data_IF_670137610536
#
_entry.id   IF_670137610536
#
_cell.length_a   1.000
_cell.length_b   1.000
_cell.length_c   1.000
_cell.angle_alpha   90.00
_cell.angle_beta   90.00
_cell.angle_gamma   90.00
#
_symmetry.space_group_name_H-M   'P 1'
#
loop_
_entity.id
_entity.type
_entity.pdbx_description
1 polymer ?
#
# COMPACT_ATOMS: atom_id res chain seq x y z
N UNK A 1 22.24 2.49 24.26
CA UNK A 1 20.46 2.14 24.02
C UNK A 1 20.15 2.32 22.37
N UNK A 2 20.34 0.09 22.53
CA UNK A 2 20.39 -0.51 21.14
C UNK A 2 19.07 -0.24 20.62
N UNK A 3 18.45 0.72 19.62
CA UNK A 3 17.25 0.70 19.10
C UNK A 3 17.46 -0.88 18.56
N UNK A 4 16.12 -1.68 19.26
CA UNK A 4 16.17 -2.86 18.39
C UNK A 4 15.12 -2.81 17.26
N UNK A 5 15.29 -2.31 16.18
CA UNK A 5 14.33 -2.66 14.82
C UNK A 5 14.16 -3.50 15.13
N UNK A 6 13.11 -4.51 15.75
CA UNK A 6 12.01 -5.73 14.42
C UNK A 6 12.11 -5.24 13.54
N UNK A 7 12.87 -5.43 12.84
CA UNK A 7 12.36 -6.03 11.15
C UNK A 7 11.49 -7.01 11.10
N UNK A 8 10.09 -6.60 10.83
CA UNK A 8 9.27 -7.62 10.79
C UNK A 8 9.08 -8.29 9.18
N UNK A 9 10.53 -9.31 9.30
CA UNK A 9 10.41 -10.52 8.10
C UNK A 9 8.75 -10.85 7.93
N UNK A 10 8.42 -10.16 7.02
CA UNK A 10 7.24 -10.74 6.08
C UNK A 10 7.25 -11.43 4.41
N UNK A 11 6.82 -13.04 5.20
CA UNK A 11 7.26 -14.37 4.37
C UNK A 11 6.27 -13.17 3.20
N UNK A 12 6.08 -13.20 1.95
CA UNK A 12 5.18 -13.00 1.08
C UNK A 12 5.43 -14.26 -0.07
N UNK A 13 3.88 -14.62 -0.24
CA UNK A 13 3.53 -15.55 -1.01
C UNK A 13 4.07 -15.73 -2.40
N UNK A 14 4.10 -16.45 -3.19
CA UNK A 14 5.39 -16.46 -4.36
C UNK A 14 4.16 -15.43 -5.18
N UNK A 15 5.21 -14.54 -6.22
CA UNK A 15 4.72 -13.66 -6.69
C UNK A 15 3.65 -12.97 -6.65
N UNK A 16 3.25 -12.21 -4.73
CA UNK A 16 2.54 -11.09 -4.18
C UNK A 16 3.47 -9.96 -4.13
N UNK A 17 2.93 -8.76 -4.07
CA UNK A 17 3.61 -7.15 -3.95
C UNK A 17 2.69 -6.81 -2.79
N UNK A 18 3.67 -5.80 -2.43
CA UNK A 18 3.17 -5.64 -0.66
C UNK A 18 3.40 -4.25 -0.76
N UNK A 19 2.58 -3.87 0.04
CA UNK A 19 2.46 -2.45 0.30
C UNK A 19 2.89 -1.97 1.88
N UNK A 20 4.11 -1.65 2.65
CA UNK A 20 4.37 -1.66 3.74
C UNK A 20 4.41 -0.04 4.21
N UNK A 21 4.07 0.35 5.09
CA UNK A 21 3.80 1.50 6.06
C UNK A 21 4.41 1.03 7.26
N UNK A 22 5.77 1.84 7.06
CA UNK A 22 6.83 1.90 8.20
C UNK A 22 6.43 2.78 9.78
N UNK A 23 6.96 2.49 10.60
CA UNK A 23 6.66 3.23 11.61
C UNK A 23 7.34 4.67 11.69
N UNK A 24 7.97 5.37 11.02
CA UNK A 24 8.17 6.14 10.87
C UNK A 24 7.36 7.20 9.79
N UNK A 25 6.58 6.40 9.04
CA UNK A 25 5.41 7.07 8.12
C UNK A 25 5.50 6.78 6.51
N UNK A 26 6.79 6.32 6.55
CA UNK A 26 7.43 6.04 5.38
C UNK A 26 6.78 5.15 4.63
N UNK A 27 5.86 4.90 3.36
CA UNK A 27 5.55 3.87 2.47
C UNK A 27 6.62 3.02 1.57
N UNK A 28 6.56 1.83 1.88
CA UNK A 28 7.87 0.87 0.89
C UNK A 28 6.61 0.15 0.18
N UNK A 29 7.30 -0.04 -1.30
CA UNK A 29 6.30 -1.16 -2.33
C UNK A 29 7.12 -2.25 -2.85
N UNK A 30 6.75 -3.14 -2.51
CA UNK A 30 7.33 -4.62 -3.32
C UNK A 30 6.87 -4.84 -4.08
N UNK A 31 7.24 -5.31 -5.30
CA UNK A 31 7.06 -5.58 -6.47
C UNK A 31 7.02 -7.23 -6.67
N UNK A 32 6.09 -7.98 -6.82
CA UNK A 32 6.91 -9.21 -7.06
C UNK A 32 7.27 -10.07 -8.25
N UNK A 33 8.34 -10.64 -7.74
CA UNK A 33 9.58 -10.84 -9.12
C UNK A 33 8.51 -11.49 -9.97
N UNK A 34 8.81 -10.78 -11.37
CA UNK A 34 8.31 -10.85 -12.59
C UNK A 34 9.15 -10.41 -13.96
N UNK A 35 9.06 -10.58 -15.00
CA UNK A 35 9.40 -9.84 -16.48
C UNK A 35 9.27 -8.56 -16.59
N UNK A 36 10.47 -7.32 -16.44
CA UNK A 36 10.17 -6.04 -16.59
C UNK A 36 8.98 -5.85 -17.46
N UNK A 37 8.66 -6.65 -18.32
CA UNK A 37 7.75 -5.90 -19.59
C UNK A 37 6.30 -7.19 -19.08
N UNK A 38 6.32 -7.02 -17.56
CA UNK A 38 5.11 -7.87 -16.99
C UNK A 38 3.74 -7.12 -16.55
N UNK A 39 2.55 -6.60 -17.43
CA UNK A 39 1.39 -5.60 -17.13
C UNK A 39 1.36 -5.66 -15.64
N UNK A 40 1.67 -4.79 -14.63
CA UNK A 40 1.08 -4.69 -13.36
C UNK A 40 -0.26 -4.94 -12.75
N UNK A 41 -0.64 -5.78 -12.08
CA UNK A 41 -2.20 -5.78 -11.55
C UNK A 41 -2.50 -5.09 -11.28
N UNK A 42 -4.25 -4.67 -11.81
CA UNK A 42 -5.43 -3.45 -11.27
C UNK A 42 -4.90 -3.30 -9.73
N UNK A 43 -5.48 -4.37 -8.86
CA UNK A 43 -4.75 -4.09 -7.39
C UNK A 43 -3.40 -3.63 -6.89
N UNK A 44 -2.31 -3.73 -7.54
CA UNK A 44 -1.21 -3.32 -7.62
C UNK A 44 -0.97 -1.84 -7.81
N UNK A 45 -1.81 -1.60 -9.00
CA UNK A 45 -1.39 -0.41 -9.87
C UNK A 45 -2.59 0.98 -8.39
N UNK A 46 -3.67 0.10 -7.73
CA UNK A 46 -4.29 0.96 -6.91
C UNK A 46 -3.37 1.18 -6.20
N UNK A 47 -2.58 0.03 -5.56
CA UNK A 47 -2.21 0.47 -4.25
C UNK A 47 -0.89 1.71 -4.26
N UNK A 48 -0.32 1.62 -5.62
CA UNK A 48 0.10 2.65 -6.63
C UNK A 48 -0.45 4.25 -5.75
N UNK A 49 -1.02 4.18 -6.70
CA UNK A 49 -2.08 5.46 -6.69
C UNK A 49 -2.37 5.66 -5.39
N UNK A 50 -2.65 4.66 -4.16
CA UNK A 50 -2.96 4.82 -2.99
C UNK A 50 -1.70 5.54 -2.24
N UNK A 51 -0.79 5.67 -2.43
CA UNK A 51 0.97 5.56 -2.08
C UNK A 51 1.19 6.79 -2.81
N UNK A 52 0.85 7.28 -4.04
CA UNK A 52 1.26 8.62 -4.58
C UNK A 52 0.23 9.61 -3.89
N UNK A 53 -0.61 9.22 -3.81
CA UNK A 53 -1.84 10.43 -3.39
C UNK A 53 -2.15 10.13 -2.09
N UNK A 54 -1.65 9.74 -1.32
CA UNK A 54 -1.86 9.19 0.37
C UNK A 54 -1.12 10.77 0.92
N UNK A 55 -0.33 11.74 0.48
CA UNK A 55 0.01 12.95 1.54
C UNK A 55 -0.88 13.79 1.02
N UNK A 56 -1.88 13.90 -0.40
CA UNK A 56 -2.80 14.90 -0.85
C UNK A 56 -3.86 14.99 0.46
N UNK A 57 -4.32 15.44 1.11
CA UNK A 57 -5.65 15.47 2.09
C UNK A 57 -6.74 16.13 1.90
N UNK A 58 -6.71 16.13 0.41
CA UNK A 58 -7.96 16.39 -0.12
C UNK A 58 -8.62 15.60 -0.53
N UNK A 59 -7.22 14.38 -1.33
CA UNK A 59 -7.62 13.29 -2.16
C UNK A 59 -8.28 12.00 -0.54
N UNK A 60 -7.46 12.20 0.42
CA UNK A 60 -7.63 11.11 1.38
C UNK A 60 -8.85 11.16 2.00
N UNK A 61 -9.39 12.31 2.56
CA UNK A 61 -11.15 13.00 2.68
C UNK A 61 -11.87 12.39 1.62
N UNK A 62 -11.79 12.89 0.41
CA UNK A 62 -12.55 12.24 -0.51
C UNK A 62 -13.23 10.64 -0.51
N UNK A 63 -11.85 9.90 -0.57
CA UNK A 63 -12.01 8.60 -0.63
C UNK A 63 -12.74 8.11 1.07
N UNK A 64 -12.19 8.44 1.87
CA UNK A 64 -12.97 8.09 3.14
C UNK A 64 -14.43 8.37 3.27
N UNK A 65 -14.90 9.51 2.73
CA UNK A 65 -16.00 9.78 2.96
C UNK A 65 -16.81 9.27 1.65
N UNK A 66 -16.17 8.52 0.65
CA UNK A 66 -17.04 7.35 -0.38
C UNK A 66 -17.17 6.09 -0.07
N UNK A 67 -15.82 5.67 1.33
CA UNK A 67 -16.14 4.40 1.61
C UNK A 67 -17.21 4.44 2.71
N UNK A 68 -17.05 5.55 3.82
CA UNK A 68 -18.26 5.50 4.31
C UNK A 68 -19.57 5.59 3.99
N UNK A 69 -20.00 6.44 2.61
CA UNK A 69 -20.93 5.92 2.23
C UNK A 69 -21.36 4.36 1.55
N UNK A 70 -20.67 3.83 1.27
CA UNK A 70 -20.44 2.58 0.95
C UNK A 70 -21.08 1.91 2.32
N UNK A 71 -19.98 1.88 3.17
CA UNK A 71 -20.08 0.96 4.31
C UNK A 71 -21.72 1.18 5.62
N UNK A 72 -22.45 2.41 4.38
CA UNK A 72 -23.96 2.76 5.40
C UNK A 72 -25.15 2.18 4.18
N UNK A 73 -24.72 1.11 3.30
CA UNK A 73 -25.76 1.05 2.56
C UNK A 73 -26.35 -0.69 2.42
N UNK A 74 -25.67 -1.24 3.77
CA UNK A 74 -26.28 -2.32 3.89
C UNK A 74 -27.33 -2.57 4.72
#
# INVERSE_FOLDING_TARGET
MTIETSSAETILPANASALIATVAGDLEFIMAHGPDDSEVPANVQLLCAVLLRGKDPVWVNKMSSWLEAQNGTI
#
